data_IF_621281504042
#
_entry.id   IF_621281504042
#
_cell.length_a   1.000
_cell.length_b   1.000
_cell.length_c   1.000
_cell.angle_alpha   90.00
_cell.angle_beta   90.00
_cell.angle_gamma   90.00
#
_symmetry.space_group_name_H-M   'P 1'
#
loop_
_entity.id
_entity.type
_entity.pdbx_description
1 polymer ?
#
# COMPACT_ATOMS: atom_id res chain seq x y z
N UNK A 1 51.22 71.77 -39.63
CA UNK A 1 49.95 71.51 -38.46
C UNK A 1 50.06 69.99 -39.43
N UNK A 2 50.07 68.95 -39.18
CA UNK A 2 49.85 67.56 -40.22
C UNK A 2 49.79 66.36 -39.12
N UNK A 3 48.46 66.63 -38.48
CA UNK A 3 47.73 65.10 -37.49
C UNK A 3 47.12 65.04 -38.66
N UNK A 4 46.69 63.32 -38.75
CA UNK A 4 47.25 62.16 -37.72
C UNK A 4 45.92 61.06 -38.69
N UNK A 5 47.96 59.65 -38.61
CA UNK A 5 46.62 58.66 -38.29
C UNK A 5 46.48 57.69 -39.46
N UNK A 6 46.99 56.83 -39.94
CA UNK A 6 46.95 55.31 -40.35
C UNK A 6 45.50 55.22 -40.96
N UNK A 7 45.10 55.06 -42.61
CA UNK A 7 45.21 53.83 -42.90
C UNK A 7 45.43 53.10 -42.48
N UNK A 8 43.70 52.07 -42.30
CA UNK A 8 43.92 50.74 -41.67
C UNK A 8 42.92 49.90 -42.97
N UNK A 9 43.87 49.31 -43.66
CA UNK A 9 43.27 48.03 -44.61
C UNK A 9 42.46 47.24 -44.29
N UNK A 10 41.36 47.07 -44.98
CA UNK A 10 40.37 45.91 -44.90
C UNK A 10 40.71 44.67 -45.59
N UNK A 11 41.34 44.00 -44.72
CA UNK A 11 41.72 43.08 -45.00
C UNK A 11 40.71 41.66 -44.59
N UNK A 12 39.86 40.90 -45.63
CA UNK A 12 39.13 40.01 -45.36
C UNK A 12 39.68 39.28 -45.68
N UNK A 13 39.80 38.05 -44.48
CA UNK A 13 40.41 36.68 -44.09
C UNK A 13 39.23 35.52 -44.08
N UNK A 14 38.72 34.78 -45.40
CA UNK A 14 38.50 34.21 -45.28
C UNK A 14 38.43 33.03 -44.61
N UNK A 15 37.97 32.02 -43.75
CA UNK A 15 37.97 30.48 -43.00
C UNK A 15 38.59 30.45 -41.92
N UNK A 16 37.53 29.68 -40.79
CA UNK A 16 37.74 29.26 -39.75
C UNK A 16 36.09 27.99 -40.11
N UNK A 17 36.09 26.91 -40.33
CA UNK A 17 35.29 26.27 -40.73
C UNK A 17 34.07 25.93 -39.05
N UNK A 18 33.30 27.08 -39.31
CA UNK A 18 31.83 27.22 -38.10
C UNK A 18 31.61 25.22 -38.09
N UNK A 19 32.03 24.73 -36.77
CA UNK A 19 31.63 23.45 -36.64
C UNK A 19 30.42 23.26 -36.75
N UNK A 20 29.77 22.19 -37.59
CA UNK A 20 28.13 22.05 -37.64
C UNK A 20 27.33 22.16 -36.33
N UNK A 21 26.81 23.27 -36.07
CA UNK A 21 26.00 22.44 -35.01
C UNK A 21 25.18 21.46 -35.29
N UNK A 22 25.24 20.75 -34.30
CA UNK A 22 24.34 18.90 -35.09
C UNK A 22 23.26 19.23 -34.50
N UNK A 23 22.42 19.98 -35.48
CA UNK A 23 20.77 20.02 -34.92
C UNK A 23 20.10 19.03 -34.33
N UNK A 24 20.05 18.72 -33.33
CA UNK A 24 19.06 17.64 -33.14
C UNK A 24 17.53 16.92 -33.90
N UNK A 25 17.38 16.35 -34.54
CA UNK A 25 16.38 15.93 -35.33
C UNK A 25 15.09 16.52 -34.97
N UNK A 26 14.26 17.59 -35.54
CA UNK A 26 13.16 18.11 -35.35
C UNK A 26 11.62 16.90 -35.28
N UNK A 27 12.40 15.85 -35.78
CA UNK A 27 11.01 14.29 -35.63
C UNK A 27 10.87 14.10 -34.19
N UNK A 28 9.56 14.36 -33.74
CA UNK A 28 9.46 13.98 -32.42
C UNK A 28 8.85 12.17 -32.70
N UNK A 29 9.60 11.97 -31.59
CA UNK A 29 8.98 10.28 -31.81
C UNK A 29 7.61 10.24 -31.28
N UNK A 30 6.25 9.49 -31.98
CA UNK A 30 4.36 10.02 -31.63
C UNK A 30 4.44 9.00 -30.16
N UNK A 31 5.04 8.57 -29.77
CA UNK A 31 5.02 8.18 -28.29
C UNK A 31 6.03 8.51 -27.13
N UNK A 32 5.67 10.19 -26.18
CA UNK A 32 6.22 9.87 -25.88
C UNK A 32 6.82 9.06 -24.29
N UNK A 33 8.34 8.51 -24.18
CA UNK A 33 8.44 7.90 -23.19
C UNK A 33 8.59 8.35 -21.62
N UNK A 34 7.85 8.13 -21.06
CA UNK A 34 7.54 9.04 -19.73
C UNK A 34 8.89 8.77 -19.06
N UNK A 35 9.55 9.09 -18.15
CA UNK A 35 10.60 8.72 -17.13
C UNK A 35 9.92 7.99 -15.80
N UNK A 36 10.14 6.69 -15.55
CA UNK A 36 9.98 6.19 -14.39
C UNK A 36 10.90 5.83 -12.91
N UNK A 37 10.76 5.98 -12.11
CA UNK A 37 11.34 5.66 -11.09
C UNK A 37 11.06 4.38 -10.42
N UNK A 38 12.70 3.24 -10.61
CA UNK A 38 12.54 1.98 -9.79
C UNK A 38 12.42 2.74 -8.10
N UNK A 39 12.15 1.54 -7.71
CA UNK A 39 12.24 1.64 -6.22
C UNK A 39 13.48 1.87 -5.32
N UNK A 40 14.24 1.57 -5.65
CA UNK A 40 15.45 1.42 -5.38
C UNK A 40 16.13 3.30 -5.78
N UNK A 41 16.04 3.53 -6.86
CA UNK A 41 16.07 5.31 -6.96
C UNK A 41 15.26 5.94 -5.91
N UNK A 42 14.27 5.64 -6.23
CA UNK A 42 13.27 6.51 -4.89
C UNK A 42 13.78 6.15 -3.28
N UNK A 43 13.81 5.55 -2.77
CA UNK A 43 14.67 5.06 -1.49
C UNK A 43 15.91 5.81 -1.26
N UNK A 44 17.19 5.58 -2.88
CA UNK A 44 18.30 6.18 -2.85
C UNK A 44 17.93 7.66 -2.40
N UNK A 45 17.27 8.71 -3.26
CA UNK A 45 17.16 9.91 -3.28
C UNK A 45 16.40 10.35 -1.82
N UNK A 46 15.28 9.43 -1.35
CA UNK A 46 14.67 9.76 0.24
C UNK A 46 15.54 9.80 0.83
N UNK A 47 16.40 9.17 1.32
CA UNK A 47 18.04 9.35 2.08
C UNK A 47 18.46 10.07 1.66
N UNK A 48 19.31 10.55 0.69
CA UNK A 48 19.85 11.93 0.31
C UNK A 48 18.93 12.88 0.63
N UNK A 49 18.05 12.75 0.46
CA UNK A 49 16.89 14.30 1.31
C UNK A 49 16.88 14.10 2.65
N UNK A 50 16.81 13.25 3.05
CA UNK A 50 17.22 12.81 4.79
C UNK A 50 18.52 13.22 5.29
N UNK A 51 19.49 12.96 4.38
CA UNK A 51 20.79 13.44 4.91
C UNK A 51 21.23 14.90 4.74
N UNK A 52 20.54 15.81 3.67
CA UNK A 52 20.64 17.09 3.65
C UNK A 52 20.53 18.00 4.77
N UNK A 53 21.38 19.05 5.28
CA UNK A 53 21.07 19.77 7.16
C UNK A 53 21.75 20.92 6.48
N UNK A 54 22.08 21.35 5.38
CA UNK A 54 22.30 22.86 5.15
C UNK A 54 20.74 23.44 4.64
N UNK A 55 20.92 24.73 4.69
CA UNK A 55 19.80 25.36 4.10
C UNK A 55 20.13 25.40 2.30
N UNK A 56 19.26 24.93 1.51
CA UNK A 56 19.41 24.70 -0.09
C UNK A 56 19.62 23.22 -0.78
N UNK A 57 20.41 22.82 0.10
CA UNK A 57 20.93 21.25 -0.51
C UNK A 57 19.47 20.23 -0.82
N UNK A 58 18.71 20.19 -0.03
CA UNK A 58 17.56 19.74 -0.56
C UNK A 58 16.97 20.33 -2.24
N UNK A 59 17.12 21.56 -2.27
CA UNK A 59 16.65 22.27 -3.74
C UNK A 59 17.73 21.67 -4.67
N UNK A 60 19.42 21.99 -4.38
CA UNK A 60 20.26 21.19 -4.98
C UNK A 60 20.11 19.55 -5.56
N UNK A 61 19.89 19.31 -4.60
CA UNK A 61 19.30 17.58 -4.89
C UNK A 61 18.34 17.67 -5.87
N UNK A 62 17.47 18.28 -5.63
CA UNK A 62 15.80 17.86 -6.52
C UNK A 62 16.66 18.51 -8.05
N UNK A 63 17.21 19.46 -8.52
CA UNK A 63 17.70 19.71 -9.88
C UNK A 63 18.73 18.73 -10.35
N UNK A 64 19.71 18.28 -9.54
CA UNK A 64 20.16 17.65 -9.91
C UNK A 64 19.72 15.68 -10.27
N UNK A 65 18.49 15.58 -9.66
CA UNK A 65 17.91 14.44 -9.37
C UNK A 65 17.09 14.36 -10.66
N UNK A 66 16.70 15.83 -11.45
CA UNK A 66 15.18 16.26 -12.06
C UNK A 66 13.96 16.00 -11.33
N UNK A 67 13.62 16.25 -10.05
CA UNK A 67 12.48 15.98 -9.60
C UNK A 67 12.21 17.17 -9.06
N UNK A 68 10.45 16.84 -8.51
CA UNK A 68 9.93 18.04 -7.68
C UNK A 68 10.01 17.62 -6.48
N UNK A 69 9.53 18.51 -5.14
CA UNK A 69 8.97 18.45 -3.92
C UNK A 69 7.65 18.09 -4.04
N UNK A 70 6.97 17.85 -4.74
CA UNK A 70 5.80 17.16 -5.00
C UNK A 70 6.07 15.42 -5.21
N UNK A 71 7.48 14.93 -5.73
CA UNK A 71 7.66 13.59 -5.68
C UNK A 71 8.17 12.78 -4.02
N UNK A 72 8.86 13.53 -3.46
CA UNK A 72 9.54 13.62 -2.33
C UNK A 72 8.49 13.63 -1.28
N UNK A 73 7.51 14.41 -1.13
CA UNK A 73 5.74 14.42 -0.16
C UNK A 73 5.21 12.82 -0.87
N UNK A 74 5.27 12.64 -2.18
CA UNK A 74 4.38 11.48 -2.63
C UNK A 74 4.86 9.79 -1.82
N UNK A 75 6.49 9.95 -2.43
CA UNK A 75 7.17 9.07 -1.72
C UNK A 75 8.05 8.70 -0.08
N UNK A 76 7.50 9.82 0.51
CA UNK A 76 7.32 9.94 1.82
C UNK A 76 5.96 9.30 2.58
N UNK A 77 5.30 9.28 2.24
CA UNK A 77 3.99 9.02 2.22
C UNK A 77 3.81 7.39 2.00
N UNK A 78 4.59 6.79 1.14
CA UNK A 78 4.52 5.65 0.61
C UNK A 78 5.50 4.96 1.36
N UNK A 79 6.62 5.29 1.86
CA UNK A 79 7.00 5.04 2.75
C UNK A 79 6.69 4.60 3.93
N UNK A 80 5.82 5.69 4.67
CA UNK A 80 5.14 5.86 5.96
C UNK A 80 3.72 4.90 5.59
N UNK A 81 3.02 4.58 4.33
CA UNK A 81 1.81 3.49 4.63
C UNK A 81 2.87 2.17 4.00
N UNK A 82 3.80 1.96 3.73
CA UNK A 82 4.20 0.57 3.24
C UNK A 82 5.10 0.15 4.57
N UNK A 83 5.89 0.82 5.23
CA UNK A 83 6.09 0.97 7.19
C UNK A 83 4.73 0.31 7.41
N UNK A 84 3.57 1.38 7.80
CA UNK A 84 2.69 0.88 8.40
C UNK A 84 2.22 -0.74 7.96
N UNK A 85 2.12 -0.71 7.09
CA UNK A 85 1.28 -1.97 6.24
C UNK A 85 2.20 -3.60 6.35
N UNK A 86 3.67 -3.16 6.85
CA UNK A 86 4.55 -4.38 6.94
C UNK A 86 4.33 -4.21 8.37
N UNK A 87 4.05 -3.47 9.57
CA UNK A 87 3.65 -3.45 10.97
C UNK A 87 2.39 -4.39 10.97
N UNK A 88 1.36 -3.75 10.18
CA UNK A 88 -0.04 -4.34 10.08
C UNK A 88 0.06 -5.66 9.17
N UNK A 89 0.99 -6.60 8.90
CA UNK A 89 0.86 -7.70 8.42
C UNK A 89 0.25 -7.93 7.22
N UNK A 90 -0.50 -7.08 6.31
CA UNK A 90 -1.90 -7.24 5.40
C UNK A 90 -1.25 -8.44 4.28
N UNK A 91 -1.64 -9.46 4.83
CA UNK A 91 -1.50 -10.84 3.41
C UNK A 91 -1.65 -10.13 2.48
N UNK A 92 -0.93 -9.86 1.23
CA UNK A 92 -1.72 -9.74 -0.11
C UNK A 92 -1.74 -11.04 -0.18
N UNK A 93 -3.37 -10.79 -1.08
CA UNK A 93 -4.50 -11.80 -1.61
C UNK A 93 -5.51 -11.27 -2.01
N UNK A 94 -6.25 -12.38 -2.94
CA UNK A 94 -7.19 -12.03 -3.22
C UNK A 94 -8.44 -11.13 -2.29
N UNK A 95 -8.92 -9.94 -2.27
CA UNK A 95 -9.68 -9.59 -0.91
C UNK A 95 -10.60 -10.61 -0.84
N UNK A 96 -10.55 -10.79 0.92
CA UNK A 96 -11.86 -12.06 0.86
C UNK A 96 -13.16 -11.56 0.62
N UNK A 97 -13.83 -12.32 0.77
CA UNK A 97 -15.03 -12.23 0.71
C UNK A 97 -15.83 -12.05 1.42
N UNK A 98 -16.13 -11.09 1.97
CA UNK A 98 -17.15 -11.60 3.72
C UNK A 98 -18.25 -11.70 3.66
N UNK A 99 -19.09 -11.59 2.70
CA UNK A 99 -20.03 -12.53 2.30
C UNK A 99 -19.94 -14.16 2.41
N UNK A 100 -18.48 -14.36 1.54
CA UNK A 100 -18.29 -15.96 1.85
C UNK A 100 -17.81 -16.18 3.21
N UNK A 101 -17.03 -15.39 3.97
CA UNK A 101 -17.00 -15.49 5.11
C UNK A 101 -17.50 -15.77 6.01
N UNK A 102 -18.87 -14.90 5.73
CA UNK A 102 -20.48 -14.50 6.73
C UNK A 102 -20.85 -16.29 6.51
N UNK A 103 -21.20 -16.59 5.40
CA UNK A 103 -22.08 -17.79 5.36
C UNK A 103 -21.00 -18.94 5.33
N UNK A 104 -19.99 -19.20 5.70
CA UNK A 104 -19.06 -20.26 6.63
C UNK A 104 -19.77 -20.05 7.74
N UNK A 105 -19.47 -19.16 8.36
CA UNK A 105 -20.04 -18.87 10.26
C UNK A 105 -21.45 -19.30 10.06
N UNK A 106 -22.09 -18.76 9.30
CA UNK A 106 -23.99 -19.28 9.55
C UNK A 106 -24.06 -20.99 9.38
N UNK A 107 -23.36 -21.63 8.52
CA UNK A 107 -23.35 -23.00 8.44
C UNK A 107 -22.72 -23.72 9.56
N UNK A 108 -21.69 -22.91 10.38
CA UNK A 108 -20.90 -23.79 11.58
C UNK A 108 -21.88 -23.43 12.50
N UNK A 109 -22.07 -22.10 12.70
CA UNK A 109 -24.20 -22.04 14.25
C UNK A 109 -24.53 -23.16 13.91
N UNK A 110 -25.78 -22.86 12.67
CA UNK A 110 -26.67 -23.57 12.41
C UNK A 110 -26.63 -24.99 12.22
N UNK A 111 -25.38 -25.93 12.41
CA UNK A 111 -25.12 -27.20 12.52
C UNK A 111 -24.88 -27.40 14.13
N UNK A 112 -23.84 -26.32 14.41
CA UNK A 112 -23.93 -26.53 16.06
C UNK A 112 -25.14 -26.31 16.84
N UNK A 113 -26.10 -25.67 16.38
CA UNK A 113 -27.61 -25.24 16.88
C UNK A 113 -28.43 -27.03 17.03
N UNK A 114 -28.32 -27.43 15.39
CA UNK A 114 -28.91 -28.64 15.33
C UNK A 114 -28.22 -29.91 16.52
N UNK A 115 -26.93 -30.11 16.68
CA UNK A 115 -26.13 -30.81 17.78
C UNK A 115 -27.26 -30.41 19.06
N UNK A 116 -26.41 -29.50 19.39
CA UNK A 116 -27.26 -28.65 20.99
C UNK A 116 -28.59 -29.35 20.88
N UNK A 117 -29.35 -29.32 20.06
CA UNK A 117 -31.24 -29.37 19.98
C UNK A 117 -30.90 -30.87 19.84
N UNK A 118 -30.52 -31.78 19.21
CA UNK A 118 -30.38 -33.09 19.43
C UNK A 118 -30.21 -34.00 21.20
N UNK A 119 -29.23 -33.27 21.53
CA UNK A 119 -28.78 -33.24 22.52
C UNK A 119 -29.67 -33.11 24.04
N UNK A 120 -30.76 -31.91 23.53
CA UNK A 120 -31.51 -31.28 24.70
C UNK A 120 -32.55 -32.62 24.29
N UNK A 121 -33.12 -32.88 23.56
CA UNK A 121 -34.13 -33.81 23.02
C UNK A 121 -33.87 -35.23 23.91
N UNK A 122 -32.55 -35.46 23.46
CA UNK A 122 -32.06 -37.08 24.19
C UNK A 122 -32.18 -36.89 26.19
N UNK A 123 -31.68 -35.50 26.43
CA UNK A 123 -31.53 -35.37 27.78
C UNK A 123 -33.03 -35.33 28.08
N UNK A 124 -34.34 -34.50 27.66
CA UNK A 124 -35.39 -34.36 27.96
C UNK A 124 -36.28 -35.74 27.82
N UNK A 125 -35.58 -36.92 27.19
CA UNK A 125 -36.21 -37.93 26.40
C UNK A 125 -36.02 -38.97 28.37
N UNK A 126 -34.63 -38.59 28.59
CA UNK A 126 -34.36 -39.43 30.05
C UNK A 126 -35.36 -38.78 30.73
N UNK A 127 -34.87 -37.29 31.13
CA UNK A 127 -35.49 -36.98 32.32
C UNK A 127 -37.66 -37.13 32.31
N UNK A 128 -37.86 -37.43 31.12
CA UNK A 128 -39.40 -38.17 30.96
C UNK A 128 -39.01 -39.51 31.12
N UNK A 129 -38.72 -39.92 30.82
CA UNK A 129 -38.19 -41.87 31.50
C UNK A 129 -37.92 -41.51 32.59
N UNK A 130 -37.17 -41.06 33.85
CA UNK A 130 -37.34 -41.10 34.77
C UNK A 130 -38.34 -40.40 35.62
N UNK A 131 -38.87 -39.59 35.17
CA UNK A 131 -40.40 -39.11 36.15
C UNK A 131 -41.33 -40.11 35.76
N UNK A 132 -41.59 -40.89 34.65
CA UNK A 132 -42.08 -41.94 34.41
C UNK A 132 -42.09 -43.05 35.77
N UNK A 133 -40.87 -43.39 35.32
CA UNK A 133 -40.71 -44.29 36.45
C UNK A 133 -40.38 -43.95 38.23
N UNK A 134 -40.42 -43.34 38.56
CA UNK A 134 -40.53 -42.79 39.63
C UNK A 134 -41.78 -42.10 39.84
N UNK A 135 -43.19 -41.45 39.34
CA UNK A 135 -44.30 -41.74 39.71
C UNK A 135 -45.18 -43.19 39.67
N UNK A 136 -44.30 -44.37 38.52
CA UNK A 136 -44.83 -45.47 39.00
C UNK A 136 -44.92 -46.36 40.36
N UNK A 137 -43.23 -45.81 40.70
CA UNK A 137 -42.65 -46.60 42.04
C UNK A 137 -42.95 -45.41 43.33
N UNK A 138 -44.07 -44.70 43.04
CA UNK A 138 -44.15 -43.89 44.24
C UNK A 138 -42.82 -43.32 45.00
N UNK A 139 -41.56 -42.87 44.18
CA UNK A 139 -40.64 -42.50 44.35
C UNK A 139 -40.36 -40.55 44.01
N UNK A 140 -40.71 -39.89 45.26
CA UNK A 140 -40.55 -38.71 45.05
C UNK A 140 -39.80 -37.91 44.70
N UNK A 141 -40.27 -37.26 43.23
CA UNK A 141 -39.04 -36.14 42.10
C UNK A 141 -39.22 -34.90 43.03
N UNK A 142 -38.19 -34.73 43.80
CA UNK A 142 -38.05 -33.08 44.31
C UNK A 142 -37.66 -32.44 43.04
N UNK A 143 -38.08 -31.55 42.51
CA UNK A 143 -37.70 -30.75 41.45
C UNK A 143 -36.91 -29.45 41.85
N UNK A 144 -35.55 -29.46 42.14
CA UNK A 144 -34.82 -28.83 41.98
C UNK A 144 -34.34 -27.96 40.87
N UNK A 145 -34.88 -26.62 39.92
CA UNK A 145 -34.45 -26.09 39.21
C UNK A 145 -32.94 -25.61 39.65
N UNK A 146 -32.25 -26.40 39.38
CA UNK A 146 -30.52 -25.10 39.11
C UNK A 146 -30.44 -24.38 37.93
N UNK A 147 -30.69 -23.16 38.17
CA UNK A 147 -30.52 -22.21 37.44
C UNK A 147 -29.17 -21.80 36.53
N UNK A 148 -28.57 -21.81 35.15
CA UNK A 148 -27.53 -21.59 34.62
C UNK A 148 -27.21 -20.57 34.64
N UNK A 149 -25.95 -19.92 34.96
CA UNK A 149 -25.01 -19.07 35.16
C UNK A 149 -25.03 -17.96 33.86
#
# INVERSE_FOLDING_TARGET
MHSRKHQISNSVEPSSPATPVDRPDPEVVPVAKRRTFSNAEKLRILAAADSCQAPGDIGALLRREGIYSSHLATWRKQRQAAAASQVLARKRGPKVDLAAAQDRKVRDLEAEVARLRDKLAKADLIIDVQKKLSTLLGLSTADTPSEPK
#
